data_IF_105815916576
#
_entry.id   IF_105815916576
#
_cell.length_a   1.000
_cell.length_b   1.000
_cell.length_c   1.000
_cell.angle_alpha   90.00
_cell.angle_beta   90.00
_cell.angle_gamma   90.00
#
_symmetry.space_group_name_H-M   'P 1'
#
loop_
_entity.id
_entity.type
_entity.pdbx_description
1 polymer ?
#
# COMPACT_ATOMS: atom_id res chain seq x y z
N UNK A 1 18.79 -22.34 9.07
CA UNK A 1 19.39 -23.71 8.90
C UNK A 1 18.31 -24.67 9.45
N UNK A 2 17.53 -24.65 10.57
CA UNK A 2 16.93 -25.58 11.10
C UNK A 2 15.22 -25.80 10.59
N UNK A 3 14.20 -24.81 9.68
CA UNK A 3 13.26 -25.22 9.28
C UNK A 3 13.69 -25.84 7.63
N UNK A 4 14.44 -25.62 6.93
CA UNK A 4 14.62 -26.33 5.82
C UNK A 4 14.97 -28.18 6.36
N UNK A 5 15.58 -28.27 6.85
CA UNK A 5 16.18 -29.70 7.42
C UNK A 5 14.78 -30.22 7.91
N UNK A 6 13.87 -29.42 8.58
CA UNK A 6 12.51 -30.24 9.08
C UNK A 6 11.73 -30.74 7.75
N UNK A 7 11.74 -29.73 6.47
CA UNK A 7 11.21 -30.37 5.33
C UNK A 7 11.95 -31.35 4.75
N UNK A 8 12.92 -31.15 4.35
CA UNK A 8 13.40 -32.54 3.72
C UNK A 8 13.61 -33.86 4.71
N UNK A 9 13.45 -33.89 6.06
CA UNK A 9 14.14 -35.03 6.62
C UNK A 9 12.16 -36.20 7.76
N UNK A 10 11.37 -34.96 7.12
CA UNK A 10 9.90 -35.02 7.95
C UNK A 10 9.09 -35.87 6.81
N UNK A 11 9.00 -36.91 6.67
CA UNK A 11 7.79 -37.34 5.70
C UNK A 11 6.18 -36.80 5.72
N UNK A 12 6.13 -35.95 4.48
CA UNK A 12 4.48 -35.32 4.54
C UNK A 12 4.39 -33.49 5.03
N UNK A 13 5.99 -33.33 5.16
CA UNK A 13 6.45 -31.33 5.90
C UNK A 13 5.62 -30.61 4.76
N UNK A 14 5.90 -30.99 3.35
CA UNK A 14 5.49 -30.37 2.51
C UNK A 14 3.95 -30.21 1.71
N UNK A 15 3.15 -31.21 2.82
CA UNK A 15 1.24 -31.19 2.83
C UNK A 15 1.31 -31.08 3.93
N UNK A 16 1.64 -30.52 4.98
CA UNK A 16 1.25 -29.94 6.24
C UNK A 16 1.24 -28.50 6.31
N UNK A 17 -0.29 -28.24 6.37
CA UNK A 17 -0.41 -26.83 6.16
C UNK A 17 -0.17 -26.15 7.66
N UNK A 18 -0.04 -26.42 9.15
CA UNK A 18 0.56 -26.04 9.85
C UNK A 18 1.96 -25.58 10.02
N UNK A 19 2.65 -26.59 8.88
CA UNK A 19 4.15 -26.15 8.70
C UNK A 19 4.47 -25.51 7.61
N UNK A 20 3.61 -25.48 6.60
CA UNK A 20 4.06 -24.49 5.30
C UNK A 20 3.76 -23.10 6.37
N UNK A 21 2.51 -23.41 6.91
CA UNK A 21 1.98 -21.87 7.55
C UNK A 21 3.04 -21.21 8.52
N UNK A 22 3.62 -21.91 9.18
CA UNK A 22 4.84 -21.64 10.45
C UNK A 22 6.02 -21.24 9.88
N UNK A 23 6.28 -21.48 8.73
CA UNK A 23 7.76 -21.20 7.81
C UNK A 23 7.21 -20.13 7.06
N UNK A 24 6.41 -19.75 6.73
CA UNK A 24 6.11 -18.78 5.92
C UNK A 24 6.15 -17.46 6.84
N UNK A 25 5.42 -17.43 7.65
CA UNK A 25 5.35 -16.46 9.01
C UNK A 25 7.02 -16.30 9.42
N UNK A 26 8.09 -17.54 9.67
CA UNK A 26 9.26 -17.09 9.92
C UNK A 26 10.19 -16.16 8.95
N UNK A 27 9.33 -16.63 7.58
CA UNK A 27 10.20 -15.90 6.51
C UNK A 27 10.30 -14.79 5.70
N UNK A 28 8.49 -14.20 6.19
CA UNK A 28 8.41 -12.62 5.47
C UNK A 28 9.24 -11.87 6.51
N UNK A 29 9.60 -12.01 7.62
CA UNK A 29 10.50 -10.55 8.13
C UNK A 29 12.01 -10.86 8.30
N UNK A 30 12.41 -12.07 7.31
CA UNK A 30 13.62 -12.69 6.85
C UNK A 30 14.08 -11.74 6.21
N UNK A 31 15.76 -11.75 6.23
CA UNK A 31 16.15 -10.81 4.78
C UNK A 31 16.25 -11.97 3.62
N UNK A 32 15.84 -12.95 3.18
CA UNK A 32 15.48 -13.87 2.22
C UNK A 32 14.05 -14.73 2.02
N UNK A 33 13.18 -14.05 2.00
CA UNK A 33 11.52 -14.29 2.03
C UNK A 33 11.52 -15.22 0.65
N UNK A 34 11.85 -15.06 -0.12
CA UNK A 34 12.18 -15.89 -1.53
C UNK A 34 12.30 -17.19 -1.23
N UNK A 35 12.76 -17.97 -0.14
CA UNK A 35 13.21 -18.79 0.21
C UNK A 35 11.68 -19.75 0.89
N UNK A 36 10.42 -18.87 0.89
CA UNK A 36 9.69 -19.73 1.22
C UNK A 36 8.38 -20.09 0.49
N UNK A 37 8.87 -19.56 -1.13
CA UNK A 37 7.99 -19.12 -2.46
C UNK A 37 7.24 -20.53 -2.49
N UNK A 38 7.88 -21.45 -2.57
CA UNK A 38 7.81 -23.13 -2.69
C UNK A 38 7.17 -23.34 -1.07
N UNK A 39 6.96 -22.84 -0.31
CA UNK A 39 6.32 -23.37 0.84
C UNK A 39 4.53 -22.59 0.38
N UNK A 40 4.76 -21.33 0.33
CA UNK A 40 3.58 -20.67 -0.42
C UNK A 40 2.21 -21.31 -1.15
N UNK A 41 3.28 -21.62 -2.56
CA UNK A 41 3.00 -22.06 -3.71
C UNK A 41 2.44 -23.96 -3.10
N UNK A 42 2.73 -24.24 -2.02
CA UNK A 42 2.40 -25.89 -1.47
C UNK A 42 1.20 -25.35 -0.35
N UNK A 43 0.85 -24.43 0.32
CA UNK A 43 0.11 -24.09 1.52
C UNK A 43 -1.65 -23.64 0.36
N UNK A 44 -1.32 -22.70 -0.11
CA UNK A 44 -2.28 -22.47 -1.41
C UNK A 44 -3.16 -23.54 -1.72
N UNK A 45 -4.64 -23.51 -1.72
CA UNK A 45 -5.18 -24.54 -2.24
C UNK A 45 -5.19 -25.77 -1.71
N UNK A 46 -4.52 -26.05 -0.42
CA UNK A 46 -4.72 -27.02 0.14
C UNK A 46 -5.34 -27.45 1.58
N UNK A 47 -6.23 -25.90 1.66
CA UNK A 47 -7.11 -25.77 2.87
C UNK A 47 -8.11 -24.99 1.91
N UNK A 48 -8.87 -25.04 1.33
CA UNK A 48 -9.50 -24.05 -0.02
C UNK A 48 -10.74 -23.38 0.82
N UNK A 49 -11.01 -24.06 2.00
CA UNK A 49 -12.42 -23.01 2.66
C UNK A 49 -11.66 -22.25 3.90
N UNK A 50 -10.20 -22.32 4.17
CA UNK A 50 -9.76 -21.32 5.27
C UNK A 50 -9.31 -20.18 4.57
N UNK A 51 -9.89 -19.24 4.54
CA UNK A 51 -9.23 -17.97 3.74
C UNK A 51 -7.95 -17.75 4.54
N UNK A 52 -7.89 -17.62 5.56
CA UNK A 52 -6.27 -17.44 6.16
C UNK A 52 -5.58 -17.82 5.74
N UNK A 53 -5.76 -19.21 5.56
CA UNK A 53 -4.64 -20.39 4.91
C UNK A 53 -4.40 -19.99 3.44
N UNK A 54 -5.85 -19.51 2.77
CA UNK A 54 -5.76 -19.41 0.78
C UNK A 54 -4.55 -17.94 0.97
N UNK A 55 -4.31 -16.91 1.69
CA UNK A 55 -4.05 -15.76 2.03
C UNK A 55 -2.37 -15.69 2.35
N UNK A 56 -2.21 -16.80 3.19
CA UNK A 56 -1.03 -16.62 3.53
C UNK A 56 0.09 -16.90 3.01
N UNK A 57 0.51 -17.07 1.60
CA UNK A 57 1.88 -17.28 0.75
C UNK A 57 1.38 -15.82 0.56
N UNK A 58 0.66 -14.82 0.24
CA UNK A 58 0.68 -13.40 0.15
C UNK A 58 1.65 -12.77 0.76
N UNK A 59 1.80 -12.81 1.83
CA UNK A 59 2.75 -12.18 2.49
C UNK A 59 4.51 -12.43 2.25
N UNK A 60 4.59 -13.51 1.61
CA UNK A 60 6.06 -13.81 1.22
C UNK A 60 5.86 -13.35 -0.40
N UNK A 61 4.74 -13.58 -1.11
CA UNK A 61 4.59 -13.22 -2.82
C UNK A 61 4.53 -11.73 -2.76
N UNK A 62 3.94 -10.65 -2.04
CA UNK A 62 4.03 -9.31 -1.70
C UNK A 62 5.83 -8.64 -1.53
N UNK A 63 6.44 -9.39 -1.08
CA UNK A 63 7.88 -9.14 -0.78
C UNK A 63 8.54 -9.39 -2.11
N UNK A 64 8.48 -10.61 -2.32
CA UNK A 64 9.10 -11.02 -3.41
C UNK A 64 8.67 -10.27 -5.04
N UNK A 65 7.67 -9.17 -4.84
CA UNK A 65 7.43 -8.53 -6.26
C UNK A 65 6.53 -9.20 -6.50
N UNK A 66 5.27 -10.72 -6.60
CA UNK A 66 4.68 -11.21 -6.90
C UNK A 66 3.22 -10.87 -6.98
N UNK A 67 2.84 -9.63 -7.11
CA UNK A 67 1.53 -8.60 -6.73
C UNK A 67 0.30 -9.69 -7.56
N UNK A 68 1.08 -9.84 -8.64
CA UNK A 68 -0.21 -11.03 -9.25
C UNK A 68 -0.97 -11.83 -8.65
N UNK A 69 -0.10 -12.67 -8.13
CA UNK A 69 -0.62 -14.05 -7.09
C UNK A 69 -1.09 -13.50 -5.52
N UNK A 70 -0.65 -11.96 -5.17
CA UNK A 70 -0.86 -11.07 -4.28
C UNK A 70 -2.62 -10.86 -4.44
N UNK A 71 -3.02 -10.86 -5.30
CA UNK A 71 -4.55 -10.06 -5.97
C UNK A 71 -5.46 -11.59 -6.12
N UNK A 72 -4.42 -12.69 -6.49
CA UNK A 72 -5.25 -13.63 -7.01
C UNK A 72 -5.64 -14.36 -6.04
N UNK A 73 -4.55 -14.97 -4.86
CA UNK A 73 -4.65 -15.79 -3.63
C UNK A 73 -5.46 -14.99 -2.43
N UNK A 74 -5.84 -13.45 -2.28
CA UNK A 74 -6.27 -13.01 -1.56
C UNK A 74 -8.05 -12.84 -2.18
N UNK A 75 -8.02 -13.09 -3.63
CA UNK A 75 -9.55 -12.94 -4.14
C UNK A 75 -10.26 -14.37 -3.72
N UNK A 76 -9.77 -15.49 -3.79
CA UNK A 76 -9.73 -17.04 -3.64
C UNK A 76 -9.90 -16.97 -2.04
N UNK A 77 -9.11 -16.14 -1.25
CA UNK A 77 -9.23 -15.97 0.29
C UNK A 77 -10.98 -14.99 0.90
N UNK A 78 -10.95 -14.07 -0.27
CA UNK A 78 -12.33 -13.32 0.39
C UNK A 78 -13.42 -14.68 -0.01
N UNK A 79 -13.19 -15.32 -1.25
CA UNK A 79 -14.51 -16.25 -1.58
C UNK A 79 -14.87 -17.13 -0.51
N UNK A 80 -13.60 -17.80 0.35
CA UNK A 80 -13.59 -18.67 1.33
C UNK A 80 -14.31 -17.92 2.73
N UNK A 81 -13.72 -16.65 2.80
CA UNK A 81 -14.37 -15.85 4.05
C UNK A 81 -16.07 -15.03 3.68
N UNK A 82 -16.18 -15.22 2.62
CA UNK A 82 -17.69 -14.85 2.42
C UNK A 82 -18.53 -16.16 2.64
N UNK A 83 -18.07 -17.64 2.51
CA UNK A 83 -18.86 -18.82 3.40
C UNK A 83 -18.89 -18.87 4.56
N UNK A 84 -17.72 -18.55 5.22
CA UNK A 84 -17.44 -17.93 6.98
C UNK A 84 -18.67 -17.03 7.22
N UNK A 85 -18.61 -16.15 6.56
CA UNK A 85 -19.55 -14.98 7.26
C UNK A 85 -20.56 -15.14 6.93
N UNK A 86 -21.22 -16.38 5.81
CA UNK A 86 -22.80 -16.30 5.49
C UNK A 86 -23.43 -17.21 6.59
N UNK A 87 -22.36 -17.91 7.15
CA UNK A 87 -22.04 -19.06 8.08
C UNK A 87 -22.35 -18.48 9.59
N UNK A 88 -21.92 -18.36 10.01
CA UNK A 88 -21.33 -17.60 11.30
C UNK A 88 -21.34 -15.84 11.98
N UNK A 89 -22.07 -14.95 10.94
CA UNK A 89 -22.30 -14.00 10.84
C UNK A 89 -20.56 -12.70 11.09
N UNK A 90 -20.74 -11.45 10.75
CA UNK A 90 -19.91 -10.90 10.58
C UNK A 90 -19.77 -10.57 12.11
N UNK A 91 -20.33 -10.59 13.44
CA UNK A 91 -19.70 -10.09 14.83
C UNK A 91 -19.07 -11.38 15.51
N UNK A 92 -17.85 -11.30 14.67
CA UNK A 92 -16.80 -11.92 15.68
C UNK A 92 -15.57 -11.76 15.49
N UNK A 93 -14.64 -12.39 16.22
CA UNK A 93 -12.68 -11.74 16.08
C UNK A 93 -12.50 -12.07 14.35
N UNK A 94 -12.69 -13.06 13.19
CA UNK A 94 -12.47 -13.71 12.48
C UNK A 94 -12.69 -12.24 11.44
N UNK A 95 -13.21 -11.10 11.65
CA UNK A 95 -13.42 -10.08 10.83
C UNK A 95 -12.36 -9.40 10.39
N UNK A 96 -11.44 -8.78 11.57
CA UNK A 96 -10.03 -8.73 11.74
C UNK A 96 -9.24 -9.30 10.24
N UNK A 97 -9.67 -10.67 9.78
CA UNK A 97 -8.97 -11.26 8.99
C UNK A 97 -9.56 -11.38 8.08
N UNK A 98 -11.20 -11.23 7.23
CA UNK A 98 -11.32 -10.82 6.65
C UNK A 98 -10.86 -9.45 5.94
N UNK A 99 -11.24 -8.78 6.92
CA UNK A 99 -10.52 -7.13 6.22
C UNK A 99 -9.05 -7.01 6.00
N UNK A 100 -8.04 -8.05 6.46
CA UNK A 100 -6.98 -8.23 6.29
C UNK A 100 -6.42 -8.90 4.87
N UNK A 101 -7.57 -9.89 4.53
CA UNK A 101 -7.29 -10.39 3.18
C UNK A 101 -7.58 -9.08 1.97
N UNK A 102 -8.99 -8.80 2.15
CA UNK A 102 -8.95 -7.37 1.31
C UNK A 102 -7.61 -6.72 1.12
N UNK A 103 -7.10 -6.32 2.66
CA UNK A 103 -5.84 -5.42 2.38
C UNK A 103 -5.02 -5.51 1.63
N UNK A 104 -4.75 -6.83 1.59
CA UNK A 104 -3.52 -7.08 0.98
C UNK A 104 -3.96 -7.07 -0.60
N UNK A 105 -5.45 -6.94 -0.91
CA UNK A 105 -5.71 -7.41 -2.38
C UNK A 105 -5.59 -5.82 -2.72
N UNK A 106 -6.24 -5.14 -2.33
CA UNK A 106 -5.94 -3.59 -2.55
C UNK A 106 -4.42 -3.16 -2.76
N UNK A 107 -3.71 -3.91 -1.58
CA UNK A 107 -2.27 -3.36 -1.58
C UNK A 107 -1.32 -3.76 -3.07
N UNK A 108 -1.71 -5.16 -3.26
CA UNK A 108 -1.18 -6.35 -4.63
C UNK A 108 -2.10 -5.37 -5.78
N UNK A 109 -3.01 -4.91 -5.81
CA UNK A 109 -3.86 -3.95 -6.93
C UNK A 109 -3.23 -3.14 -7.39
N UNK A 110 -2.82 -2.07 -6.25
CA UNK A 110 -2.54 -0.99 -6.62
C UNK A 110 -0.96 -1.06 -6.87
N UNK A 111 -0.22 -2.48 -6.68
CA UNK A 111 1.88 -2.24 -7.26
C UNK A 111 1.20 -2.93 -8.57
N UNK A 112 0.41 -3.72 -8.59
CA UNK A 112 0.21 -3.80 -10.75
C UNK A 112 -0.31 -2.41 -11.11
N UNK A 113 -0.79 -1.61 -10.91
CA UNK A 113 -1.55 -0.26 -11.48
C UNK A 113 -2.67 -0.73 -12.29
N UNK A 114 -3.84 -1.59 -11.71
CA UNK A 114 -4.71 -2.16 -11.33
C UNK A 114 -5.76 -1.49 -10.52
N UNK A 115 -6.12 -0.61 -10.83
CA UNK A 115 -7.38 0.60 -10.33
C UNK A 115 -8.78 0.03 -10.65
N UNK A 116 -9.64 -0.90 -11.04
CA UNK A 116 -10.65 -1.54 -11.15
C UNK A 116 -11.02 -2.67 -10.10
N UNK A 117 -9.85 -3.56 -9.53
CA UNK A 117 -9.87 -4.22 -8.58
C UNK A 117 -9.54 -3.63 -7.50
N UNK A 118 -8.69 -2.79 -7.55
CA UNK A 118 -8.11 -1.99 -5.72
C UNK A 118 -9.69 -1.01 -5.29
N UNK A 119 -10.26 -0.54 -6.53
CA UNK A 119 -11.21 0.02 -5.87
C UNK A 119 -12.21 -0.59 -5.34
N UNK A 120 -12.77 -1.79 -6.19
CA UNK A 120 -13.66 -2.64 -5.86
C UNK A 120 -13.52 -3.05 -4.41
N UNK A 121 -12.59 -4.09 -4.12
CA UNK A 121 -11.62 -4.81 -3.12
C UNK A 121 -12.00 -3.46 -1.95
N UNK A 122 -11.55 -2.25 -2.35
CA UNK A 122 -11.93 -1.35 -0.98
C UNK A 122 -13.06 -1.08 -0.27
N UNK A 123 -13.86 -0.53 -1.47
CA UNK A 123 -15.57 -0.43 -1.36
C UNK A 123 -16.27 -1.84 -0.45
N UNK A 124 -15.67 -3.22 -0.79
CA UNK A 124 -16.35 -3.87 -0.19
C UNK A 124 -15.58 -4.10 0.72
N UNK A 125 -14.85 -3.70 1.56
CA UNK A 125 -14.24 -4.02 2.03
C UNK A 125 -14.83 -2.93 3.53
N UNK A 126 -14.69 -1.30 3.36
CA UNK A 126 -15.57 -0.54 3.87
C UNK A 126 -17.31 -0.52 3.77
N UNK A 127 -18.15 -1.39 3.22
CA UNK A 127 -19.49 -2.13 2.87
C UNK A 127 -19.65 -3.21 3.67
N UNK A 128 -18.42 -3.86 4.52
CA UNK A 128 -18.62 -4.92 5.24
C UNK A 128 -18.60 -4.59 6.57
N UNK A 129 -18.05 -3.30 6.70
CA UNK A 129 -17.50 -2.84 8.11
C UNK A 129 -18.96 -1.65 8.54
N UNK A 130 -20.46 -2.23 8.58
CA UNK A 130 -21.17 -1.24 9.39
C UNK A 130 -21.30 -0.70 10.51
N UNK A 131 -21.99 0.13 10.74
CA UNK A 131 -22.05 1.20 12.33
C UNK A 131 -21.76 0.08 13.48
N UNK A 132 -23.00 -1.42 13.47
CA UNK A 132 -23.32 -2.02 14.24
C UNK A 132 -21.52 -2.86 14.39
N UNK A 133 -21.16 -3.10 13.64
CA UNK A 133 -19.33 -3.62 13.35
C UNK A 133 -18.58 -2.90 13.56
N UNK A 134 -18.55 -1.27 13.59
CA UNK A 134 -17.90 -0.42 13.67
C UNK A 134 -17.72 -0.25 15.16
N UNK A 135 -18.84 0.28 15.92
CA UNK A 135 -18.92 0.94 16.91
C UNK A 135 -18.59 0.58 18.53
N UNK A 136 -18.72 -1.55 18.22
CA UNK A 136 -17.86 -1.98 19.27
C UNK A 136 -16.46 -1.95 19.11
N UNK A 137 -15.66 -1.79 17.88
CA UNK A 137 -14.52 -2.49 17.37
C UNK A 137 -13.24 -1.23 16.73
N UNK A 138 -14.34 0.10 16.56
CA UNK A 138 -13.62 0.78 15.95
C UNK A 138 -12.19 0.99 16.56
N UNK A 139 -11.27 0.70 17.14
CA UNK A 139 -10.07 1.28 17.83
C UNK A 139 -9.08 0.10 16.97
N UNK A 140 -9.55 -1.32 16.28
CA UNK A 140 -9.43 -1.83 14.96
C UNK A 140 -9.44 -2.09 13.91
N UNK A 141 -11.10 -1.83 13.26
CA UNK A 141 -11.22 -1.73 12.15
C UNK A 141 -11.72 -0.65 11.40
N UNK A 142 -11.58 0.94 12.03
CA UNK A 142 -12.32 2.02 11.82
C UNK A 142 -11.30 2.26 10.64
N UNK A 143 -10.18 2.43 10.35
CA UNK A 143 -9.08 2.96 9.87
C UNK A 143 -9.31 2.07 8.68
N UNK A 144 -9.77 1.17 8.35
CA UNK A 144 -10.22 0.34 6.88
C UNK A 144 -11.10 0.74 6.37
N UNK A 145 -11.91 1.23 6.60
CA UNK A 145 -12.77 1.96 6.09
C UNK A 145 -12.47 3.12 5.02
N UNK A 146 -11.26 3.98 5.02
CA UNK A 146 -10.81 4.60 4.24
C UNK A 146 -9.91 4.54 3.11
N UNK A 147 -9.57 3.28 3.40
CA UNK A 147 -8.27 2.51 2.37
C UNK A 147 -9.07 3.14 0.79
N UNK A 148 -10.06 3.35 0.48
CA UNK A 148 -10.27 3.86 -1.15
C UNK A 148 -9.36 5.00 -0.99
N UNK A 149 -9.64 5.97 -0.03
CA UNK A 149 -8.82 7.02 -0.24
C UNK A 149 -7.35 6.80 -0.78
N UNK A 150 -6.79 6.18 -0.48
CA UNK A 150 -5.41 5.64 -0.57
C UNK A 150 -5.25 5.07 -2.28
N UNK A 151 -6.53 4.52 -2.71
CA UNK A 151 -6.54 4.04 -4.34
C UNK A 151 -6.89 5.01 -4.70
N UNK A 152 -7.93 5.64 -4.55
CA UNK A 152 -7.90 7.17 -5.75
C UNK A 152 -6.93 8.19 -5.77
N UNK A 153 -5.98 8.30 -4.88
CA UNK A 153 -4.78 9.58 -4.79
C UNK A 153 -3.83 8.52 -6.28
N UNK A 154 -3.87 7.03 -5.38
CA UNK A 154 -2.66 6.11 -6.36
C UNK A 154 -3.43 6.61 -7.48
N UNK A 155 -4.11 6.63 -8.27
CA UNK A 155 -4.69 6.60 -9.70
C UNK A 155 -5.22 7.91 -9.96
N UNK A 156 -5.21 8.91 -9.20
CA UNK A 156 -5.60 10.18 -10.17
C UNK A 156 -6.94 10.41 -9.90
N UNK A 157 -7.66 10.07 -9.16
CA UNK A 157 -9.22 10.38 -9.11
C UNK A 157 -9.57 11.14 -8.32
N UNK A 158 -8.69 12.50 -9.04
CA UNK A 158 -9.18 14.04 -8.19
C UNK A 158 -10.60 14.12 -8.02
N UNK A 159 -11.21 14.09 -9.41
CA UNK A 159 -12.41 14.97 -9.01
C UNK A 159 -13.69 13.61 -8.46
N UNK A 160 -13.27 12.07 -8.76
CA UNK A 160 -13.97 11.45 -7.56
C UNK A 160 -14.03 11.94 -5.69
N UNK A 161 -12.54 11.97 -5.31
CA UNK A 161 -12.11 12.60 -4.05
C UNK A 161 -12.72 14.05 -3.65
N UNK A 162 -12.64 15.16 -4.88
CA UNK A 162 -13.54 16.39 -4.37
C UNK A 162 -15.09 16.48 -4.13
N UNK A 163 -15.56 15.69 -5.34
CA UNK A 163 -16.90 15.18 -4.96
C UNK A 163 -17.48 14.71 -3.85
N UNK A 164 -16.74 13.77 -2.71
CA UNK A 164 -17.33 12.87 -1.65
C UNK A 164 -17.69 13.56 -0.75
N UNK A 165 -19.09 13.42 -0.17
CA UNK A 165 -19.31 14.18 1.02
C UNK A 165 -18.70 13.30 2.25
N UNK A 166 -18.31 14.25 3.13
CA UNK A 166 -17.47 13.47 4.55
C UNK A 166 -19.13 12.59 5.49
N UNK A 167 -18.28 11.85 5.98
CA UNK A 167 -19.37 11.02 6.84
C UNK A 167 -19.93 11.88 7.79
N UNK A 168 -21.37 11.62 8.15
CA UNK A 168 -22.29 12.12 8.85
C UNK A 168 -21.59 12.16 10.72
N UNK A 169 -21.38 11.00 10.97
CA UNK A 169 -20.68 10.69 12.48
C UNK A 169 -19.27 11.06 12.17
N UNK A 170 -18.64 11.66 12.39
CA UNK A 170 -17.31 12.36 12.39
C UNK A 170 -16.34 11.71 13.81
N UNK A 171 -17.25 11.45 14.48
CA UNK A 171 -16.58 10.62 16.17
C UNK A 171 -16.61 9.41 16.10
N UNK A 172 -17.39 8.40 14.78
CA UNK A 172 -17.25 7.32 14.66
C UNK A 172 -16.22 7.29 13.84
N UNK A 173 -16.26 7.53 13.08
CA UNK A 173 -15.07 7.64 11.16
C UNK A 173 -14.15 8.34 11.52
N UNK A 174 -13.56 8.41 12.34
CA UNK A 174 -12.61 9.32 12.62
C UNK A 174 -11.37 9.84 12.53
N UNK A 175 -10.93 8.46 11.74
CA UNK A 175 -9.42 8.54 11.16
C UNK A 175 -9.91 8.40 8.98
N UNK A 176 -11.44 7.93 9.28
CA UNK A 176 -11.66 8.36 7.65
C UNK A 176 -11.93 9.58 7.41
N UNK A 177 -12.62 10.39 8.38
CA UNK A 177 -12.29 11.83 7.89
C UNK A 177 -11.30 12.92 8.02
N UNK A 178 -10.67 12.41 8.66
CA UNK A 178 -8.77 12.64 8.46
C UNK A 178 -8.28 12.40 7.05
N UNK A 179 -8.65 11.08 6.77
CA UNK A 179 -7.70 10.73 5.38
C UNK A 179 -8.77 11.16 4.05
N UNK A 180 -10.05 11.17 4.26
CA UNK A 180 -10.95 11.91 3.61
C UNK A 180 -10.40 13.89 3.27
N UNK A 181 -9.98 14.66 4.50
CA UNK A 181 -9.64 15.73 4.15
C UNK A 181 -8.31 15.93 3.25
N UNK A 182 -7.49 15.08 3.58
CA UNK A 182 -5.71 14.59 3.19
C UNK A 182 -6.16 14.06 1.75
N UNK A 183 -6.75 13.60 1.52
CA UNK A 183 -6.94 13.54 -0.24
C UNK A 183 -7.50 14.53 -0.56
N UNK A 184 -8.66 15.28 -0.06
CA UNK A 184 -9.00 16.28 -0.83
C UNK A 184 -8.11 17.29 -1.25
N UNK A 185 -7.23 17.41 0.10
CA UNK A 185 -6.03 18.30 -0.22
C UNK A 185 -5.00 18.08 -1.03
N UNK A 186 -4.94 16.79 -1.35
CA UNK A 186 -4.01 16.32 -2.26
C UNK A 186 -5.01 16.44 -3.43
N UNK A 187 -5.52 16.31 -3.81
CA UNK A 187 -6.62 16.50 -4.79
C UNK A 187 -6.53 18.15 -5.25
N UNK A 188 -6.82 19.05 -4.45
CA UNK A 188 -6.64 20.23 -5.23
C UNK A 188 -5.43 20.98 -5.54
N UNK A 189 -4.00 20.20 -4.44
CA UNK A 189 -2.33 20.92 -4.58
C UNK A 189 -2.39 20.06 -6.65
N UNK A 190 -3.05 18.62 -6.69
CA UNK A 190 -2.40 18.33 -7.88
C UNK A 190 -3.21 18.83 -9.03
N UNK A 191 -4.60 19.51 -8.62
CA UNK A 191 -5.18 20.50 -9.41
C UNK A 191 -4.92 21.60 -10.13
N UNK A 192 -3.78 22.28 -8.59
CA UNK A 192 -3.28 23.68 -9.23
C UNK A 192 -4.48 24.84 -8.11
N UNK A 193 -5.02 24.25 -7.00
CA UNK A 193 -6.12 25.16 -6.33
C UNK A 193 -5.55 25.42 -4.93
N UNK A 194 -3.98 25.71 -4.85
CA UNK A 194 -4.01 26.04 -3.30
C UNK A 194 -4.44 26.33 -2.03
N UNK A 195 -5.50 27.57 -2.78
CA UNK A 195 -5.97 27.70 -1.65
C UNK A 195 -7.17 27.11 -0.94
N UNK A 196 -7.53 26.35 -2.01
CA UNK A 196 -8.63 24.93 -1.33
C UNK A 196 -7.59 23.80 -0.65
N UNK A 197 -6.61 23.36 -1.24
CA UNK A 197 -5.54 22.89 -0.76
C UNK A 197 -5.31 23.12 0.77
N UNK A 198 -4.83 24.53 0.80
CA UNK A 198 -4.73 24.93 2.51
C UNK A 198 -5.70 24.75 3.64
N UNK A 199 -7.22 25.29 2.50
CA UNK A 199 -8.21 25.09 3.55
C UNK A 199 -8.44 23.44 4.22
N UNK A 200 -8.48 22.48 2.87
CA UNK A 200 -8.16 21.22 3.57
C UNK A 200 -7.26 20.63 4.29
N UNK A 201 -6.12 21.70 4.26
CA UNK A 201 -4.92 20.93 5.20
C UNK A 201 -5.46 21.50 6.79
N UNK A 202 -5.34 22.85 6.62
CA UNK A 202 -6.40 23.20 8.15
C UNK A 202 -7.62 22.28 8.78
N UNK A 203 -8.31 21.31 7.83
CA UNK A 203 -9.56 20.84 8.11
C UNK A 203 -8.72 19.38 8.27
N UNK A 204 -7.69 18.72 7.64
CA UNK A 204 -7.24 17.30 7.71
C UNK A 204 -6.27 17.83 9.11
N UNK A 205 -5.92 19.11 9.59
CA UNK A 205 -5.61 19.16 11.18
C UNK A 205 -6.29 19.18 12.08
N UNK A 206 -7.14 19.13 12.17
CA UNK A 206 -8.29 19.67 13.14
C UNK A 206 -9.15 18.05 13.19
N UNK A 207 -9.03 17.53 11.96
CA UNK A 207 -9.62 16.02 12.24
C UNK A 207 -8.57 15.19 12.47
N UNK A 208 -7.61 14.99 12.48
CA UNK A 208 -6.54 14.23 13.21
C UNK A 208 -6.37 14.57 14.40
N UNK A 209 -6.26 15.91 14.91
CA UNK A 209 -6.43 16.11 16.21
C UNK A 209 -7.33 15.26 17.18
N UNK A 210 -8.63 14.89 16.46
CA UNK A 210 -9.73 14.45 16.93
C UNK A 210 -9.83 13.04 17.17
N UNK A 211 -9.10 11.98 16.01
CA UNK A 211 -8.39 10.99 16.23
C UNK A 211 -8.41 10.16 17.54
N UNK A 212 -9.10 9.38 18.24
CA UNK A 212 -8.53 8.90 19.38
C UNK A 212 -7.21 8.24 19.33
N UNK A 213 -6.21 8.08 20.53
CA UNK A 213 -4.93 7.37 20.83
C UNK A 213 -4.99 6.02 20.70
N UNK A 214 -6.17 5.62 21.07
CA UNK A 214 -6.33 4.09 20.91
C UNK A 214 -6.97 3.22 19.38
N UNK A 215 -6.87 4.52 18.47
CA UNK A 215 -6.85 4.21 17.05
C UNK A 215 -5.88 3.32 16.82
N UNK A 216 -5.86 2.32 15.88
CA UNK A 216 -4.77 1.01 15.64
C UNK A 216 -5.03 0.81 13.82
N UNK A 217 -3.84 0.74 13.38
CA UNK A 217 -4.09 -0.38 12.15
C UNK A 217 -2.83 -1.22 12.51
N UNK A 218 -3.10 -2.58 13.06
CA UNK A 218 -2.16 -3.57 12.84
C UNK A 218 -0.99 -3.20 14.58
N UNK A 219 -0.07 -2.87 14.10
CA UNK A 219 0.75 -2.34 14.90
C UNK A 219 1.45 -0.89 14.93
N UNK A 220 0.86 -0.59 14.03
CA UNK A 220 0.63 1.07 13.99
C UNK A 220 -0.63 1.62 14.75
N UNK A 221 -0.20 2.92 15.71
CA UNK A 221 -1.03 3.41 15.56
C UNK A 221 -1.45 4.73 14.33
N UNK A 222 -2.83 5.14 14.26
CA UNK A 222 -3.78 6.05 13.49
C UNK A 222 -2.91 7.46 13.37
N UNK A 223 -1.78 7.96 14.77
CA UNK A 223 -1.30 8.90 14.40
C UNK A 223 -0.03 9.01 14.08
N UNK A 224 0.86 7.74 13.94
CA UNK A 224 1.79 7.70 12.97
C UNK A 224 1.47 7.79 11.62
N UNK A 225 0.32 6.82 11.42
CA UNK A 225 0.03 7.16 9.90
C UNK A 225 -0.20 8.29 9.52
N UNK A 226 -1.25 9.04 10.38
CA UNK A 226 -1.68 10.54 10.03
C UNK A 226 -0.53 11.62 9.82
N UNK A 227 0.69 11.46 10.44
CA UNK A 227 1.88 12.59 10.38
C UNK A 227 3.08 12.03 9.36
N UNK A 228 2.53 10.95 8.68
CA UNK A 228 2.75 10.23 6.82
C UNK A 228 2.32 11.70 6.25
N UNK A 229 0.71 11.71 6.11
CA UNK A 229 0.10 12.20 5.41
C UNK A 229 0.07 13.73 5.84
N UNK A 230 0.34 14.32 6.85
CA UNK A 230 0.49 15.19 7.65
C UNK A 230 1.79 15.90 6.56
N UNK A 231 2.88 15.43 6.21
CA UNK A 231 4.23 15.67 5.76
C UNK A 231 4.12 15.57 3.95
N UNK A 232 3.20 14.37 3.80
CA UNK A 232 3.09 14.58 2.56
C UNK A 232 2.22 15.49 1.72
N UNK A 233 1.14 15.82 3.03
CA UNK A 233 0.29 17.60 1.84
C UNK A 233 1.16 18.08 2.26
N UNK A 234 1.85 18.61 3.49
CA UNK A 234 2.66 20.16 3.63
C UNK A 234 3.34 19.81 2.02
N UNK A 235 4.24 18.69 1.84
CA UNK A 235 5.12 18.64 0.30
C UNK A 235 4.37 19.43 -0.73
N UNK A 236 2.97 18.43 -0.98
CA UNK A 236 2.44 18.75 -2.13
C UNK A 236 2.12 20.00 -2.30
N UNK A 237 1.66 20.92 -1.01
CA UNK A 237 0.90 22.03 -1.27
C UNK A 237 2.20 22.87 -1.30
N UNK A 238 3.25 22.76 -1.16
CA UNK A 238 4.45 24.26 -1.20
C UNK A 238 4.75 23.26 -2.23
N UNK A 239 4.63 22.37 -2.97
CA UNK A 239 5.61 22.13 -4.38
C UNK A 239 4.91 23.24 -5.50
N UNK A 240 2.95 23.27 -5.33
CA UNK A 240 2.73 23.76 -6.03
C UNK A 240 2.24 25.30 -5.81
N UNK A 241 2.74 25.54 -4.81
CA UNK A 241 3.02 27.21 -4.33
C UNK A 241 4.58 27.97 -5.50
N UNK A 242 5.59 26.76 -5.71
CA UNK A 242 6.81 27.10 -6.47
C UNK A 242 7.53 27.07 -5.08
N UNK A 243 7.76 26.08 -3.83
CA UNK A 243 8.38 26.51 -2.67
C UNK A 243 8.84 24.98 -2.56
N UNK A 244 10.00 24.85 -3.34
CA UNK A 244 10.19 24.05 -3.40
C UNK A 244 11.28 22.82 -2.76
N UNK A 245 12.26 23.84 -2.44
CA UNK A 245 12.79 23.66 -1.33
C UNK A 245 12.28 22.95 -0.36
N UNK A 246 11.61 23.78 0.95
CA UNK A 246 10.37 23.57 1.75
C UNK A 246 9.57 22.05 0.77
N UNK A 247 9.30 22.41 0.02
CA UNK A 247 8.60 20.63 -0.75
C UNK A 247 9.12 19.77 -0.51
N UNK A 248 10.37 19.48 -0.75
CA UNK A 248 11.13 18.02 -0.77
C UNK A 248 12.28 18.13 0.46
N UNK A 249 12.04 18.90 1.55
CA UNK A 249 11.68 18.65 2.61
C UNK A 249 11.17 17.90 3.35
N UNK A 250 9.94 18.50 3.09
CA UNK A 250 8.19 18.08 3.84
C UNK A 250 8.65 16.26 2.88
N UNK A 251 8.38 16.49 1.93
CA UNK A 251 8.22 14.87 1.29
C UNK A 251 9.66 13.99 1.83
N UNK A 252 10.27 14.39 1.98
CA UNK A 252 11.74 13.60 2.20
C UNK A 252 11.58 12.95 4.14
N UNK A 253 10.58 14.24 4.55
CA UNK A 253 9.81 13.68 5.67
C UNK A 253 9.22 12.96 5.78
N UNK A 254 8.24 13.01 4.88
CA UNK A 254 6.82 12.21 4.72
C UNK A 254 7.48 10.49 4.88
N UNK A 255 8.63 10.32 3.83
CA UNK A 255 9.44 9.33 3.60
C UNK A 255 10.41 8.55 5.18
N UNK A 256 10.54 9.53 5.57
CA UNK A 256 11.28 9.21 6.80
C UNK A 256 10.64 8.45 7.80
N UNK A 257 9.11 9.51 8.20
CA UNK A 257 8.10 8.88 8.36
C UNK A 257 7.68 7.56 8.22
N UNK A 258 7.20 7.36 6.95
CA UNK A 258 6.46 5.91 6.38
C UNK A 258 7.88 4.84 6.65
N UNK A 259 9.10 4.87 6.43
CA UNK A 259 9.91 3.95 6.87
C UNK A 259 10.17 3.74 8.10
N UNK A 260 9.70 4.79 9.09
CA UNK A 260 10.25 4.18 10.44
C UNK A 260 8.81 3.30 11.04
N UNK A 261 7.82 3.27 10.49
CA UNK A 261 6.80 2.70 10.84
C UNK A 261 6.93 1.37 11.55
N UNK A 262 6.36 0.92 12.87
CA UNK A 262 6.35 -0.44 13.28
C UNK A 262 5.74 -1.25 12.08
N UNK A 263 6.80 -2.52 11.66
CA UNK A 263 6.02 -3.42 10.63
C UNK A 263 4.98 -4.05 10.93
N UNK A 264 4.47 -3.68 9.37
CA UNK A 264 2.97 -4.64 9.07
C UNK A 264 2.78 -4.54 7.71
N UNK A 265 1.98 -6.09 7.54
CA UNK A 265 1.94 -6.61 6.28
C UNK A 265 0.17 -6.72 5.93
N UNK A 266 0.24 -5.98 5.30
CA UNK A 266 0.48 -5.02 3.87
C UNK A 266 0.47 -3.60 5.06
N UNK A 267 1.37 -2.90 4.63
CA UNK A 267 1.79 -1.59 5.34
C UNK A 267 0.39 -0.87 5.44
N UNK A 268 -0.11 -0.34 7.18
CA UNK A 268 -0.70 1.04 6.94
C UNK A 268 -0.66 2.31 6.05
N UNK A 269 0.46 2.69 5.74
CA UNK A 269 0.27 3.64 5.13
C UNK A 269 0.77 2.80 3.27
N UNK A 270 -0.06 2.60 2.72
CA UNK A 270 -0.43 1.88 1.46
C UNK A 270 0.60 2.02 0.19
N UNK A 271 0.65 3.62 -0.15
CA UNK A 271 1.47 4.12 -1.11
C UNK A 271 2.64 4.63 -0.50
N UNK A 272 3.79 4.45 -1.30
CA UNK A 272 4.93 4.23 -0.66
C UNK A 272 4.92 5.65 -1.08
N UNK A 273 5.41 6.67 0.19
CA UNK A 273 5.27 7.94 0.21
C UNK A 273 6.85 7.97 -0.76
N UNK A 274 7.74 7.60 -1.21
CA UNK A 274 8.90 7.69 -1.92
C UNK A 274 8.20 7.86 -3.47
N UNK A 275 7.55 7.16 -4.06
CA UNK A 275 6.99 7.25 -5.23
C UNK A 275 6.79 8.93 -5.53
N UNK A 276 6.06 9.99 -4.63
CA UNK A 276 5.98 11.09 -4.92
C UNK A 276 7.06 12.11 -5.07
N UNK A 277 7.65 11.61 -3.96
CA UNK A 277 9.23 12.43 -4.19
C UNK A 277 9.89 12.18 -5.00
N UNK A 278 10.34 10.87 -5.77
CA UNK A 278 10.97 10.53 -7.16
C UNK A 278 10.00 11.37 -8.57
N UNK A 279 9.05 11.16 -8.12
CA UNK A 279 8.11 12.13 -9.26
C UNK A 279 8.30 13.04 -9.60
N UNK A 280 8.38 14.23 -8.66
CA UNK A 280 8.27 15.73 -8.13
C UNK A 280 9.95 15.97 -8.61
N UNK A 281 10.93 15.35 -7.69
CA UNK A 281 11.96 15.29 -7.68
C UNK A 281 12.50 15.42 -9.66
N UNK A 282 11.88 14.01 -10.55
CA UNK A 282 12.13 13.92 -11.95
C UNK A 282 11.64 15.39 -12.46
N UNK A 283 10.40 15.32 -12.30
CA UNK A 283 9.92 17.28 -12.88
C UNK A 283 9.92 17.88 -12.35
N UNK A 284 11.30 18.41 -11.62
CA UNK A 284 12.24 19.41 -11.68
C UNK A 284 14.00 19.48 -11.65
N UNK A 285 13.75 18.18 -12.60
CA UNK A 285 15.46 17.13 -13.41
C UNK A 285 16.21 16.87 -12.10
N UNK A 286 15.68 16.29 -11.07
CA UNK A 286 16.94 15.94 -9.96
C UNK A 286 16.87 14.68 -10.35
N UNK A 287 17.38 14.47 -10.91
CA UNK A 287 17.44 13.29 -11.80
C UNK A 287 18.12 11.78 -10.88
N UNK A 288 19.54 12.37 -10.23
CA UNK A 288 20.70 11.87 -9.45
C UNK A 288 19.40 11.22 -7.74
N UNK A 289 18.97 12.09 -7.47
CA UNK A 289 17.79 12.13 -6.15
C UNK A 289 16.68 11.23 -6.56
N UNK A 290 16.19 11.24 -7.53
CA UNK A 290 15.04 10.41 -8.05
C UNK A 290 15.31 9.22 -8.46
N UNK A 291 16.96 8.71 -8.95
CA UNK A 291 17.35 7.67 -9.56
C UNK A 291 17.49 6.82 -7.42
N UNK A 292 17.89 7.63 -6.81
CA UNK A 292 18.27 6.70 -5.61
C UNK A 292 17.14 6.47 -5.19
N UNK A 293 15.96 7.12 -5.23
CA UNK A 293 14.60 7.42 -4.28
C UNK A 293 13.58 6.00 -4.71
N UNK A 294 14.17 5.54 -6.13
CA UNK A 294 13.50 4.31 -7.10
C UNK A 294 14.29 3.50 -6.84
N UNK A 295 15.53 3.63 -6.55
CA UNK A 295 16.51 2.01 -6.35
C UNK A 295 16.54 1.83 -5.16
N UNK A 296 16.21 2.42 -3.95
CA UNK A 296 15.68 2.42 -2.49
C UNK A 296 14.77 1.80 -2.20
N UNK A 297 13.69 1.89 -2.93
CA UNK A 297 12.31 1.47 -3.05
C UNK A 297 11.99 0.22 -3.79
N UNK A 298 12.94 -0.22 -4.70
CA UNK A 298 13.15 -1.66 -5.52
C UNK A 298 13.77 -2.53 -4.76
N UNK A 299 14.14 -2.14 -3.97
CA UNK A 299 15.30 -2.63 -3.03
C UNK A 299 16.76 -3.10 -4.14
N UNK A 300 17.43 -2.20 -4.90
CA UNK A 300 18.64 -2.26 -5.88
C UNK A 300 19.90 -2.06 -5.08
N UNK A 301 19.49 -1.33 -3.75
CA UNK A 301 21.10 -0.42 -3.06
C UNK A 301 21.05 -1.11 -1.86
N UNK A 302 19.97 -1.67 -1.28
CA UNK A 302 19.74 -2.18 0.01
C UNK A 302 19.65 -1.08 1.39
N UNK A 303 19.15 -0.34 1.12
CA UNK A 303 19.20 0.83 2.25
C UNK A 303 17.73 0.67 2.44
N UNK A 304 17.64 -0.02 2.27
CA UNK A 304 15.77 -0.38 2.94
C UNK A 304 15.94 -1.72 3.78
N UNK A 305 15.39 -1.31 5.07
CA UNK A 305 15.02 -3.25 5.19
C UNK A 305 13.92 -4.34 4.47
N UNK A 306 14.66 -5.60 4.48
CA UNK A 306 13.92 -6.30 3.39
C UNK A 306 12.61 -6.21 2.94
N UNK A 307 11.86 -5.94 4.08
CA UNK A 307 10.28 -5.98 4.54
C UNK A 307 9.90 -4.73 3.55
N UNK A 308 10.58 -3.50 3.76
CA UNK A 308 10.22 -2.05 3.38
C UNK A 308 10.83 -1.77 1.66
N UNK A 309 10.92 -3.14 0.99
CA UNK A 309 11.06 -3.28 -0.14
C UNK A 309 9.98 -3.33 -1.08
N UNK A 310 10.28 -2.91 -2.25
CA UNK A 310 8.99 -3.24 -3.43
C UNK A 310 9.38 -3.70 -4.53
N UNK A 311 10.28 -5.12 -4.63
CA UNK A 311 10.65 -5.50 -5.83
C UNK A 311 9.12 -5.60 -7.06
N UNK A 312 9.64 -5.25 -8.38
CA UNK A 312 8.44 -5.10 -9.19
C UNK A 312 7.37 -4.45 -9.09
N UNK A 313 7.70 -3.39 -8.67
CA UNK A 313 5.96 -2.27 -8.61
C UNK A 313 6.07 -1.11 -9.73
N UNK A 314 5.04 -1.48 -10.48
CA UNK A 314 5.39 -0.91 -11.73
C UNK A 314 5.25 0.68 -11.86
N UNK A 315 4.94 1.15 -10.92
CA UNK A 315 5.70 2.62 -10.83
C UNK A 315 7.24 2.95 -10.28
N UNK A 316 7.30 2.36 -9.43
CA UNK A 316 8.86 2.70 -9.15
C UNK A 316 10.15 1.80 -10.41
N UNK A 317 9.40 0.77 -10.92
CA UNK A 317 10.36 0.82 -12.57
C UNK A 317 9.76 1.52 -13.57
N UNK A 318 9.00 2.69 -13.10
CA UNK A 318 8.75 3.00 -14.56
C UNK A 318 9.33 4.84 -14.43
N UNK A 319 9.83 5.08 -13.05
CA UNK A 319 10.59 6.52 -12.71
C UNK A 319 11.98 5.93 -12.73
N UNK A 320 12.31 5.01 -11.83
CA UNK A 320 13.48 4.43 -12.73
C UNK A 320 14.40 4.04 -13.92
N UNK A 321 13.55 3.53 -14.62
CA UNK A 321 13.72 3.76 -16.28
C UNK A 321 13.95 4.36 -17.00
N UNK A 322 12.71 5.71 -16.54
CA UNK A 322 13.16 7.23 -16.96
C UNK A 322 14.32 7.79 -16.35
N UNK A 323 14.83 7.69 -15.41
CA UNK A 323 15.99 7.54 -14.67
C UNK A 323 17.16 7.52 -15.47
N UNK A 324 17.31 6.31 -15.94
CA UNK A 324 18.22 5.62 -16.58
C UNK A 324 18.30 5.88 -18.00
N UNK A 325 17.04 6.25 -18.48
CA UNK A 325 17.37 6.70 -19.88
C UNK A 325 18.14 8.15 -19.98
N UNK A 326 16.98 9.05 -19.12
CA UNK A 326 18.11 10.49 -19.15
C UNK A 326 19.58 10.81 -18.91
N UNK A 327 19.58 9.65 -18.01
CA UNK A 327 21.49 9.77 -17.55
C UNK A 327 22.41 9.34 -18.84
N UNK A 328 21.25 8.02 -20.13
CA UNK A 328 22.20 7.97 -20.55
C UNK A 328 22.55 6.47 -20.28
N UNK A 329 22.02 5.24 -19.46
CA UNK A 329 22.62 4.13 -18.78
C UNK A 329 21.69 3.25 -20.06
N UNK A 330 21.73 2.87 -20.65
CA UNK A 330 20.64 2.30 -21.70
C UNK A 330 20.77 1.06 -21.56
N UNK A 331 21.99 0.40 -21.49
CA UNK A 331 22.48 -1.20 -21.07
C UNK A 331 21.93 -1.67 -19.87
N UNK A 332 21.46 -0.75 -18.54
CA UNK A 332 20.67 -1.09 -17.19
C UNK A 332 19.09 -0.20 -17.45
N UNK A 333 18.81 0.25 -18.51
CA UNK A 333 17.65 1.00 -18.96
C UNK A 333 16.87 -0.34 -19.26
N UNK A 334 17.37 -1.09 -20.05
CA UNK A 334 16.90 -2.40 -21.46
C UNK A 334 16.86 -3.59 -19.78
N UNK A 335 17.42 -3.68 -18.76
CA UNK A 335 16.83 -4.93 -18.17
C UNK A 335 15.97 -4.38 -17.51
N UNK A 336 15.45 -3.38 -16.79
CA UNK A 336 14.59 -2.57 -16.03
C UNK A 336 13.38 -2.35 -16.98
N UNK A 337 13.63 -1.63 -18.07
CA UNK A 337 13.01 -1.58 -18.95
C UNK A 337 12.13 -2.74 -19.26
N UNK A 338 12.56 -4.62 -19.60
CA UNK A 338 12.18 -5.75 -19.53
C UNK A 338 10.71 -6.12 -18.67
N UNK A 339 11.16 -5.50 -17.29
CA UNK A 339 10.42 -6.06 -16.01
C UNK A 339 9.39 -4.91 -16.06
N UNK A 340 9.84 -3.36 -16.07
CA UNK A 340 8.70 -2.62 -16.75
C UNK A 340 7.60 -2.98 -17.62
N UNK A 341 7.84 -3.90 -18.65
CA UNK A 341 6.83 -4.05 -19.88
C UNK A 341 6.19 -5.32 -19.62
N UNK A 342 6.96 -6.48 -18.61
CA UNK A 342 5.90 -7.35 -17.85
C UNK A 342 5.06 -6.87 -16.56
N UNK A 343 5.36 -5.97 -16.01
CA UNK A 343 4.22 -5.23 -15.09
C UNK A 343 3.31 -4.49 -16.01
N UNK A 344 3.60 -3.95 -16.66
CA UNK A 344 2.88 -2.73 -17.70
C UNK A 344 1.93 -3.46 -17.89
N UNK A 345 2.29 -5.43 -18.72
CA UNK A 345 1.22 -5.83 -19.31
C UNK A 345 0.12 -6.35 -18.00
N UNK A 346 -0.05 -6.11 -16.95
CA UNK A 346 -1.10 -6.10 -16.15
C UNK A 346 -1.25 -5.31 -15.77
N UNK A 347 -1.02 -3.85 -15.72
CA UNK A 347 -1.80 -2.65 -15.42
C UNK A 347 -3.10 -2.62 -15.76
N UNK A 348 -4.22 -2.02 -15.96
CA UNK A 348 -5.86 -1.39 -16.50
C UNK A 348 -5.72 -0.06 -16.74
N UNK A 349 -4.68 0.81 -16.31
CA UNK A 349 -4.58 2.19 -16.77
C UNK A 349 -3.08 2.45 -16.81
N UNK A 350 -2.95 3.26 -18.02
CA UNK A 350 -1.57 4.25 -18.44
C UNK A 350 -0.84 4.14 -17.51
N UNK A 351 0.28 3.52 -17.48
CA UNK A 351 1.21 4.12 -16.12
C UNK A 351 2.36 5.19 -17.25
N UNK A 352 2.12 6.80 -16.97
CA UNK A 352 3.05 7.74 -17.20
C UNK A 352 3.85 8.63 -16.45
N UNK A 353 3.79 8.08 -15.35
CA UNK A 353 4.81 8.46 -14.11
C UNK A 353 4.00 7.71 -12.91
N UNK A 354 5.69 7.82 -12.06
CA UNK A 354 5.04 7.23 -10.53
C UNK A 354 4.48 7.79 -9.37
N UNK A 355 3.82 8.82 -10.33
CA UNK A 355 2.63 9.29 -9.22
C UNK A 355 1.79 10.18 -10.15
N UNK A 356 0.34 10.52 -9.80
CA UNK A 356 -0.49 11.54 -10.87
C UNK A 356 -0.28 13.08 -10.33
N UNK A 357 0.65 13.33 -9.13
CA UNK A 357 1.08 14.41 -9.01
C UNK A 357 1.99 15.04 -9.49
N UNK A 358 2.88 14.53 -10.43
CA UNK A 358 3.62 14.88 -11.99
C UNK A 358 2.25 15.08 -12.89
N UNK A 359 2.54 16.62 -13.19
CA UNK A 359 1.77 16.82 -14.23
C UNK A 359 2.45 17.57 -15.89
N UNK A 360 4.14 17.06 -15.48
CA UNK A 360 4.98 17.43 -16.49
C UNK A 360 5.67 15.82 -16.67
N UNK A 361 4.97 14.74 -17.42
CA UNK A 361 5.73 13.87 -18.03
C UNK A 361 7.32 14.61 -19.22
N UNK A 362 8.42 13.97 -19.15
CA UNK A 362 9.46 14.29 -19.39
C UNK A 362 9.71 13.63 -20.98
#
# INVERSE_FOLDING_TARGET
>A
RCARIGFDRLDGAWTHPGLLHMYIHLMEMSPHPERALRAGDRLYGLVPDAGHLQHMATHIDVLCGDYQSVLERNDAAIVADEKYLARSGSMNFYTIYRCHNYHFKIYGAMFLGQYAPAIRAARDLAAGLTPDILEPLADWLEAFVAMDQHVLIRFGKWDEILTQSLPQDRELYSVTTALMHYAKGVAHAATGDTEAAESERQAFLLAKAAVPDTRLLFNNTCDDILEIASAMLDGEIAYRKGEFEAAFDHLRRSVQLDDTLPYDEPWGWMQPTRHALGALLLEQGHTDESEAVYRADLGFDGVLSRASQHPDNVWALHGLHECLVLRGAHAEAALVKQRLDLANARADVPIEASCFCRLQPA
#
